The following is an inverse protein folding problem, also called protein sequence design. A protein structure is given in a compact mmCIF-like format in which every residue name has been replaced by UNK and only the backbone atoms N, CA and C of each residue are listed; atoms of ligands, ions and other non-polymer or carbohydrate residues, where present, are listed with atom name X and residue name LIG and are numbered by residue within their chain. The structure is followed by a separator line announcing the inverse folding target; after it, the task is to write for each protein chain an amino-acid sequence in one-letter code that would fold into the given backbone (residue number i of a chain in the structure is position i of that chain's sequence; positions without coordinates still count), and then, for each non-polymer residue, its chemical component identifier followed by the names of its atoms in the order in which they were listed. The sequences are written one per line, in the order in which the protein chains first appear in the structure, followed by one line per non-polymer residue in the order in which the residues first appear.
data_IF_319854948737
#
_entry.id   IF_319854948737
#
_cell.length_a   1.000
_cell.length_b   1.000
_cell.length_c   1.000
_cell.angle_alpha   90.00
_cell.angle_beta   90.00
_cell.angle_gamma   90.00
#
_symmetry.space_group_name_H-M   'P 1'
#
loop_
_entity.id
_entity.type
_entity.pdbx_description
1 polymer ?
#
# COMPACT_ATOMS: atom_id res chain seq x y z
N UNK A 1 -7.89 -18.27 6.37
CA UNK A 1 -7.92 -16.66 6.54
C UNK A 1 -6.28 -16.16 6.21
N UNK A 2 -6.75 -14.99 4.98
CA UNK A 2 -5.20 -14.49 4.82
C UNK A 2 -4.27 -13.84 5.78
N UNK A 3 -3.66 -13.84 6.25
CA UNK A 3 -3.00 -12.94 7.07
C UNK A 3 -2.41 -11.72 6.71
N UNK A 4 -2.94 -10.31 6.86
CA UNK A 4 -2.67 -9.57 5.95
C UNK A 4 -0.76 -8.67 6.48
N UNK A 5 -1.20 -8.67 7.92
CA UNK A 5 -0.17 -8.50 8.77
C UNK A 5 1.29 -8.98 8.04
N UNK A 6 1.25 -10.29 8.46
CA UNK A 6 2.09 -11.20 8.07
C UNK A 6 2.60 -10.91 6.38
N UNK A 7 1.74 -10.72 5.70
CA UNK A 7 2.39 -9.79 4.00
C UNK A 7 2.80 -8.77 4.04
N UNK A 8 2.52 -7.75 5.04
CA UNK A 8 2.96 -6.53 5.32
C UNK A 8 4.40 -6.86 5.52
N UNK A 9 4.58 -7.19 6.55
CA UNK A 9 6.02 -7.45 6.68
C UNK A 9 7.05 -7.98 6.22
N UNK A 10 6.72 -9.38 5.54
CA UNK A 10 7.03 -9.88 4.30
C UNK A 10 7.45 -8.59 3.02
N UNK A 11 6.46 -7.69 2.76
CA UNK A 11 6.73 -6.92 1.89
C UNK A 11 8.28 -5.43 2.28
N UNK A 12 7.71 -5.82 3.32
CA UNK A 12 9.14 -4.71 4.33
C UNK A 12 10.24 -5.19 4.29
N UNK A 13 9.94 -6.24 4.77
CA UNK A 13 11.26 -7.01 5.29
C UNK A 13 11.91 -7.79 4.29
N UNK A 14 11.58 -8.30 3.44
CA UNK A 14 11.83 -9.50 2.16
C UNK A 14 12.24 -8.53 1.19
N UNK A 15 11.07 -7.73 0.42
CA UNK A 15 11.09 -7.28 -0.62
C UNK A 15 11.58 -5.83 -0.71
N UNK A 16 11.75 -4.78 0.41
CA UNK A 16 12.35 -4.07 1.01
C UNK A 16 11.38 -2.58 0.53
N UNK A 17 10.40 -3.02 0.54
CA UNK A 17 9.49 -1.94 0.13
C UNK A 17 9.31 -0.63 1.89
N UNK A 18 8.83 0.55 1.57
CA UNK A 18 8.72 0.94 3.05
C UNK A 18 7.13 0.79 3.28
N UNK A 19 7.01 0.98 4.27
CA UNK A 19 5.53 1.07 4.77
C UNK A 19 4.93 1.64 4.55
N UNK A 20 4.81 2.50 3.59
CA UNK A 20 3.82 2.96 2.80
C UNK A 20 3.41 2.47 1.53
N UNK A 21 4.89 1.86 0.84
CA UNK A 21 4.86 1.50 -0.44
C UNK A 21 3.81 -0.02 0.04
N UNK A 22 4.41 -0.87 0.99
CA UNK A 22 3.42 -2.35 1.47
C UNK A 22 1.73 -1.98 1.96
N UNK A 23 2.06 -0.97 2.14
CA UNK A 23 0.24 -0.28 2.45
C UNK A 23 -0.69 -0.37 1.58
N UNK A 24 -0.17 0.65 0.40
CA UNK A 24 -0.49 0.42 -1.03
C UNK A 24 -0.73 -0.14 -1.95
N UNK A 25 0.31 -1.29 -2.02
CA UNK A 25 0.68 -2.65 -2.71
C UNK A 25 -0.38 -3.10 -2.22
N UNK A 26 -0.55 -3.71 -0.85
CA UNK A 26 -1.93 -4.63 -0.53
C UNK A 26 -2.91 -4.04 -0.75
N UNK A 27 -3.39 -2.61 -0.65
CA UNK A 27 -4.66 -2.06 -1.44
C UNK A 27 -5.16 -2.44 -2.33
N UNK A 28 -4.02 -2.28 -3.70
CA UNK A 28 -4.83 -2.38 -5.04
C UNK A 28 -4.40 -3.71 -5.00
N UNK A 29 -3.56 -5.01 -4.39
CA UNK A 29 -4.32 -6.16 -4.96
C UNK A 29 -5.32 -6.38 -4.17
N UNK A 30 -5.45 -6.44 -3.35
CA UNK A 30 -6.94 -6.73 -2.20
C UNK A 30 -8.12 -5.87 -2.89
N UNK A 31 -8.20 -4.46 -2.77
CA UNK A 31 -9.09 -3.43 -3.43
C UNK A 31 -9.38 -3.51 -5.22
N UNK A 32 -8.10 -3.60 -5.74
CA UNK A 32 -8.24 -3.75 -7.15
C UNK A 32 -7.38 -2.57 -7.56
N UNK A 33 -7.43 -1.78 -8.71
CA UNK A 33 -6.33 -0.77 -9.73
C UNK A 33 -7.31 0.28 -8.91
N UNK A 34 -6.29 1.40 -8.62
CA UNK A 34 -7.16 2.49 -8.15
C UNK A 34 -6.17 3.87 -8.51
N UNK A 35 -7.10 4.91 -8.41
CA UNK A 35 -6.35 6.51 -8.54
C UNK A 35 -5.78 7.05 -7.48
N UNK A 36 -4.50 7.69 -7.48
CA UNK A 36 -3.60 8.44 -6.41
C UNK A 36 -4.79 8.87 -5.08
N UNK A 37 -5.93 9.68 -6.16
CA UNK A 37 -6.66 10.52 -5.23
C UNK A 37 -7.61 9.15 -4.23
N UNK A 38 -7.76 8.15 -4.85
CA UNK A 38 -8.40 6.98 -4.04
C UNK A 38 -7.68 6.69 -2.92
N UNK A 39 -6.49 6.48 -3.53
CA UNK A 39 -5.62 5.67 -2.55
C UNK A 39 -5.41 6.71 -1.55
N UNK A 40 -4.74 8.22 -1.82
CA UNK A 40 -4.38 8.85 -0.45
C UNK A 40 -6.05 9.62 0.51
N UNK A 41 -6.91 9.17 -0.24
CA UNK A 41 -8.76 9.29 0.82
C UNK A 41 -8.36 8.00 1.29
N UNK A 42 -8.38 6.84 1.09
CA UNK A 42 -8.33 5.52 1.88
C UNK A 42 -7.31 5.58 2.95
N UNK A 43 -5.93 5.89 2.57
CA UNK A 43 -4.74 5.85 3.52
C UNK A 43 -5.00 6.65 4.18
N UNK A 44 -5.33 7.93 4.22
CA UNK A 44 -5.10 9.07 4.45
C UNK A 44 -3.91 10.18 4.44
N UNK A 45 -3.52 9.49 3.32
CA UNK A 45 -2.01 10.30 3.06
C UNK A 45 -2.06 11.20 2.21
N UNK A 46 -1.01 12.55 2.03
CA UNK A 46 -1.25 13.26 0.88
C UNK A 46 -1.11 12.83 -0.69
N UNK A 47 -1.54 13.35 -1.43
CA UNK A 47 -1.72 13.01 -2.97
C UNK A 47 -0.69 12.43 -3.13
N UNK A 48 0.82 13.74 -3.03
CA UNK A 48 2.13 13.19 -3.47
C UNK A 48 2.62 12.54 -3.37
N UNK A 49 2.33 11.77 -1.55
CA UNK A 49 2.86 10.70 -1.29
C UNK A 49 2.10 9.01 -1.85
N UNK A 50 1.14 9.04 -2.59
CA UNK A 50 -0.26 8.18 -2.97
C UNK A 50 0.60 8.64 -4.67
N UNK A 51 1.40 9.56 -5.41
CA UNK A 51 2.05 9.20 -6.76
C UNK A 51 3.34 8.80 -6.96
N UNK A 52 3.94 8.74 -5.46
CA UNK A 52 5.25 8.41 -5.16
C UNK A 52 5.58 7.18 -4.76
N UNK A 53 4.65 6.44 -4.35
CA UNK A 53 4.56 5.42 -3.95
C UNK A 53 3.66 4.42 -4.32
N UNK A 54 3.06 4.69 -5.40
CA UNK A 54 1.94 3.86 -6.71
C UNK A 54 1.94 3.21 -7.61
#
# INVERSE_FOLDING_TARGET
MIDLSKIEEDLTSVIKLTNLQAKIFLLIVTEGKMTAKKISNTLRISIDDAYSNG
#
